data_IF_266089373822
#
_entry.id   IF_266089373822
#
_cell.length_a   1.000
_cell.length_b   1.000
_cell.length_c   1.000
_cell.angle_alpha   90.00
_cell.angle_beta   90.00
_cell.angle_gamma   90.00
#
_symmetry.space_group_name_H-M   'P 1'
#
loop_
_entity.id
_entity.type
_entity.pdbx_description
1 polymer ?
#
# COMPACT_ATOMS: atom_id res chain seq x y z
N UNK A 1 -5.87 1.73 -8.69
CA UNK A 1 -5.12 2.22 -7.31
C UNK A 1 -4.55 3.58 -7.34
N UNK A 2 -4.38 4.69 -8.28
CA UNK A 2 -4.35 6.11 -7.99
C UNK A 2 -5.04 6.75 -7.13
N UNK A 3 -4.37 7.69 -6.47
CA UNK A 3 -4.67 8.40 -5.02
C UNK A 3 -3.62 8.98 -3.74
N UNK A 4 -3.65 9.21 -2.92
CA UNK A 4 -3.51 9.14 -1.40
C UNK A 4 -4.05 8.05 -0.86
N UNK A 5 -2.89 6.99 -0.10
CA UNK A 5 -3.35 5.72 0.32
C UNK A 5 -1.99 6.02 2.24
N UNK A 6 -2.79 6.17 3.03
CA UNK A 6 -2.29 6.63 4.46
C UNK A 6 -2.00 4.88 5.14
N UNK A 7 -0.18 4.95 5.51
CA UNK A 7 -0.86 3.50 6.41
C UNK A 7 -0.39 4.16 7.77
N UNK A 8 -1.48 2.60 8.31
CA UNK A 8 -1.85 3.12 10.01
C UNK A 8 -0.91 2.02 10.73
N UNK A 9 -0.68 1.01 10.18
CA UNK A 9 0.59 0.28 10.70
C UNK A 9 1.66 -0.34 9.39
N UNK A 10 2.64 -1.03 9.52
CA UNK A 10 3.48 -1.42 8.84
C UNK A 10 4.65 -2.42 9.42
N UNK A 11 4.98 -3.25 9.07
CA UNK A 11 6.02 -4.69 9.67
C UNK A 11 6.69 -5.13 8.43
N UNK A 12 8.03 -5.07 9.05
CA UNK A 12 8.84 -5.62 7.80
C UNK A 12 9.93 -6.87 8.68
N UNK A 13 10.08 -7.85 8.26
CA UNK A 13 10.60 -9.23 8.84
C UNK A 13 9.84 -8.97 10.26
N UNK A 14 8.95 -8.68 10.50
CA UNK A 14 7.74 -9.09 11.82
C UNK A 14 8.36 -7.96 12.38
N UNK A 15 9.27 -6.80 12.42
CA UNK A 15 9.61 -5.57 13.32
C UNK A 15 8.38 -4.45 13.10
N UNK A 16 8.00 -4.10 13.78
CA UNK A 16 7.38 -2.28 13.63
C UNK A 16 8.04 -1.41 13.10
N UNK A 17 8.27 -0.81 11.96
CA UNK A 17 9.31 -0.10 11.28
C UNK A 17 8.29 1.25 11.37
N UNK A 18 7.65 1.59 11.63
CA UNK A 18 6.67 3.10 11.72
C UNK A 18 7.45 4.07 11.93
N UNK A 19 8.37 3.97 13.36
CA UNK A 19 9.43 4.80 13.32
C UNK A 19 10.39 5.10 12.64
N UNK A 20 10.88 4.39 11.66
CA UNK A 20 11.80 4.18 10.98
C UNK A 20 11.41 5.18 9.63
N UNK A 21 10.47 5.59 9.75
CA UNK A 21 9.48 5.96 7.84
C UNK A 21 9.81 8.07 8.43
N UNK A 22 10.16 8.22 7.05
CA UNK A 22 9.57 9.82 6.95
C UNK A 22 8.18 10.09 6.81
N UNK A 23 6.93 10.06 7.25
CA UNK A 23 5.89 10.20 6.39
C UNK A 23 5.27 9.07 6.77
N UNK A 24 4.00 9.10 6.26
CA UNK A 24 3.13 7.54 6.21
C UNK A 24 1.65 7.39 5.10
N UNK A 25 2.23 8.23 3.84
CA UNK A 25 1.78 7.87 2.67
C UNK A 25 2.38 7.64 1.52
N UNK A 26 1.78 6.40 0.95
CA UNK A 26 2.13 6.15 -0.39
C UNK A 26 1.01 6.89 -1.19
N UNK A 27 1.50 7.95 -2.75
CA UNK A 27 0.66 8.41 -3.53
C UNK A 27 1.57 8.05 -5.02
N UNK A 28 0.12 6.84 -5.48
CA UNK A 28 0.01 6.61 -6.88
C UNK A 28 -0.13 7.24 -7.58
N UNK A 29 0.25 7.82 -8.82
CA UNK A 29 -0.18 8.57 -10.29
C UNK A 29 0.23 8.48 -11.43
N UNK A 30 0.06 8.12 -12.59
CA UNK A 30 -0.34 7.51 -13.64
C UNK A 30 1.13 6.07 -13.61
N UNK A 31 2.06 6.17 -13.49
CA UNK A 31 3.42 5.05 -13.54
C UNK A 31 4.14 5.09 -12.35
N UNK A 32 3.77 6.01 -11.62
CA UNK A 32 4.34 6.45 -10.62
C UNK A 32 4.25 6.48 -8.77
N UNK A 33 4.92 6.00 -7.88
CA UNK A 33 4.69 5.67 -6.57
C UNK A 33 5.34 6.71 -5.83
N UNK A 34 5.24 7.27 -5.10
CA UNK A 34 6.07 8.10 -4.08
C UNK A 34 5.45 7.32 -2.67
N UNK A 35 7.08 6.64 -2.16
CA UNK A 35 6.92 6.13 -1.30
C UNK A 35 7.19 6.74 0.38
N UNK A 36 7.28 6.36 1.36
CA UNK A 36 7.89 6.96 2.49
C UNK A 36 9.18 6.89 2.60
N UNK A 37 9.92 7.28 2.96
CA UNK A 37 11.11 7.53 2.97
C UNK A 37 11.98 6.80 4.35
N UNK A 38 12.72 5.75 4.52
CA UNK A 38 13.01 4.98 5.46
C UNK A 38 14.65 6.06 5.89
N UNK A 39 14.76 6.70 7.40
CA UNK A 39 15.67 7.26 8.10
C UNK A 39 16.46 6.86 8.60
N UNK A 40 15.52 6.17 9.77
CA UNK A 40 15.98 6.22 11.10
C UNK A 40 16.35 4.87 11.64
N UNK A 41 16.64 3.78 10.64
CA UNK A 41 16.75 2.67 11.17
C UNK A 41 18.05 1.98 10.22
N UNK A 42 19.18 1.70 10.84
CA UNK A 42 20.19 1.44 10.55
C UNK A 42 20.48 0.40 9.30
N UNK A 43 19.27 -1.02 9.86
CA UNK A 43 19.52 -1.79 9.02
C UNK A 43 18.77 -1.94 7.61
N UNK A 44 18.04 -0.44 7.47
CA UNK A 44 17.28 -0.56 6.33
C UNK A 44 18.06 1.01 5.14
N UNK A 45 19.04 1.55 5.76
CA UNK A 45 19.24 2.73 5.21
C UNK A 45 18.36 3.51 4.67
N UNK A 46 18.50 4.55 4.27
CA UNK A 46 18.34 5.87 3.57
C UNK A 46 17.77 5.43 2.51
N UNK A 47 16.81 6.06 2.16
CA UNK A 47 15.92 5.55 0.53
C UNK A 47 15.58 7.22 0.17
N UNK A 48 15.37 6.21 -1.32
CA UNK A 48 14.12 8.03 -2.03
C UNK A 48 13.30 7.77 -2.16
N UNK A 49 12.15 8.61 -2.41
CA UNK A 49 10.77 8.35 -1.92
C UNK A 49 10.03 7.76 -3.59
N UNK A 50 10.86 7.81 -4.52
CA UNK A 50 10.17 7.27 -5.90
C UNK A 50 10.27 5.70 -6.51
N UNK A 51 9.39 5.53 -6.85
CA UNK A 51 9.33 3.93 -7.77
C UNK A 51 8.27 4.09 -8.76
N UNK A 52 8.52 2.88 -9.81
CA UNK A 52 7.36 2.84 -10.21
C UNK A 52 6.57 1.78 -9.84
N UNK A 53 5.05 1.41 -10.19
CA UNK A 53 4.26 0.58 -9.65
C UNK A 53 3.43 0.05 -11.14
N UNK A 54 2.74 -0.96 -10.94
CA UNK A 54 1.59 -1.64 -11.93
C UNK A 54 0.66 -2.66 -11.01
N UNK A 55 -0.39 -2.78 -10.84
CA UNK A 55 -1.18 -3.53 -10.33
C UNK A 55 -1.64 -4.96 -11.46
N UNK A 56 -1.14 -6.05 -11.43
CA UNK A 56 -1.22 -7.24 -12.03
C UNK A 56 -2.09 -8.21 -11.85
N UNK A 57 -3.53 -8.83 -12.61
CA UNK A 57 -4.97 -9.34 -11.56
C UNK A 57 -4.57 -10.66 -12.61
N UNK A 58 -3.71 -11.57 -11.85
CA UNK A 58 -3.66 -13.02 -12.32
C UNK A 58 -5.06 -13.97 -12.27
N UNK A 59 -5.01 -14.70 -13.15
CA UNK A 59 -6.06 -15.38 -13.73
C UNK A 59 -7.01 -16.17 -12.46
N UNK A 60 -5.73 -16.38 -11.88
CA UNK A 60 -6.14 -16.91 -10.24
C UNK A 60 -6.96 -16.52 -9.79
N UNK A 61 -7.00 -14.97 -9.65
CA UNK A 61 -7.53 -13.95 -8.51
C UNK A 61 -6.90 -13.33 -7.96
N UNK A 62 -7.23 -12.18 -7.29
CA UNK A 62 -6.80 -11.17 -6.03
C UNK A 62 -6.01 -10.33 -6.76
N UNK A 63 -5.67 -9.01 -6.26
CA UNK A 63 -4.46 -8.22 -7.19
C UNK A 63 -2.56 -8.36 -6.44
N UNK A 64 -1.78 -8.36 -7.28
CA UNK A 64 -1.01 -8.26 -7.03
C UNK A 64 -0.33 -6.13 -7.44
N UNK A 65 0.04 -6.46 -6.52
CA UNK A 65 1.08 -4.98 -6.79
C UNK A 65 2.51 -5.17 -6.75
N UNK A 66 2.85 -4.38 -7.89
CA UNK A 66 4.94 -4.45 -7.67
C UNK A 66 4.91 -3.04 -8.30
N UNK A 67 5.89 -2.58 -7.09
CA UNK A 67 6.95 -1.99 -6.82
C UNK A 67 8.10 -1.99 -7.22
N UNK A 68 8.81 -1.13 -8.36
CA UNK A 68 9.84 -1.29 -8.63
C UNK A 68 10.89 0.25 -7.87
N UNK A 69 11.62 0.15 -7.24
CA UNK A 69 12.24 1.21 -6.58
C UNK A 69 13.78 0.93 -5.69
N UNK A 70 14.12 1.78 -5.58
CA UNK A 70 15.50 1.81 -4.41
C UNK A 70 15.15 1.33 -3.19
N UNK A 71 13.94 0.93 -2.38
CA UNK A 71 13.42 1.02 -0.80
C UNK A 71 13.47 -0.62 -0.81
N UNK A 72 14.54 -1.30 -0.14
CA UNK A 72 14.55 -2.72 -0.21
C UNK A 72 12.88 -3.33 0.48
N UNK A 73 12.35 -2.07 1.38
CA UNK A 73 11.13 -2.22 1.97
C UNK A 73 10.01 -2.67 1.42
N UNK A 74 9.95 -1.77 0.14
CA UNK A 74 8.49 -2.11 -0.76
C UNK A 74 8.99 -2.26 -1.76
N UNK A 75 10.26 -2.55 -2.05
CA UNK A 75 10.67 -2.85 -3.84
C UNK A 75 10.70 -4.51 -4.00
N UNK A 76 9.23 -5.03 -5.16
CA UNK A 76 8.92 -6.22 -5.06
C UNK A 76 7.80 -6.39 -5.42
N UNK A 77 6.90 -7.55 -5.67
CA UNK A 77 5.35 -7.80 -5.52
C UNK A 77 4.74 -8.49 -4.81
N UNK A 78 3.97 -7.80 -4.42
CA UNK A 78 3.32 -8.23 -3.19
C UNK A 78 1.85 -8.26 -3.20
N UNK A 79 1.24 -9.11 -2.41
CA UNK A 79 -0.50 -9.60 -2.70
C UNK A 79 -1.08 -7.74 -1.93
N UNK A 80 -2.07 -7.71 -2.89
CA UNK A 80 -2.79 -6.27 -2.52
C UNK A 80 -4.06 -6.81 -1.96
N UNK A 81 -5.00 -6.23 -1.34
CA UNK A 81 -5.93 -6.53 -0.94
C UNK A 81 -7.00 -5.40 -0.39
N UNK A 82 -8.24 -5.29 -0.49
CA UNK A 82 -8.96 -3.76 -0.24
C UNK A 82 -10.06 -4.48 0.53
N UNK A 83 -10.37 -3.31 1.64
CA UNK A 83 -11.11 -3.91 2.62
C UNK A 83 -12.27 -2.85 3.09
N UNK A 84 -13.73 -3.50 2.75
CA UNK A 84 -14.72 -2.28 3.16
C UNK A 84 -14.48 -1.90 4.22
N UNK A 85 -14.22 -0.89 5.32
CA UNK A 85 -14.55 -0.56 6.61
C UNK A 85 -15.59 0.43 7.12
N UNK A 86 -17.08 -0.04 7.00
CA UNK A 86 -18.36 0.46 7.22
C UNK A 86 -18.55 1.05 8.13
N UNK A 87 -17.90 1.00 9.69
CA UNK A 87 -18.07 1.60 10.56
C UNK A 87 -17.36 2.91 10.87
N UNK A 88 -16.04 2.98 10.23
CA UNK A 88 -15.06 4.23 9.65
C UNK A 88 -15.26 4.91 8.52
N UNK A 89 -16.49 4.11 7.82
CA UNK A 89 -17.03 4.54 6.25
C UNK A 89 -15.22 5.08 5.60
N UNK A 90 -14.38 4.23 5.58
CA UNK A 90 -13.65 4.41 4.88
C UNK A 90 -12.92 3.05 3.80
N UNK A 91 -12.49 2.87 2.62
CA UNK A 91 -11.49 2.07 1.92
C UNK A 91 -10.29 1.56 2.33
N UNK A 92 -10.19 0.60 2.97
CA UNK A 92 -8.92 -0.26 3.87
C UNK A 92 -7.87 -0.76 2.59
N UNK A 93 -6.43 -0.78 2.84
CA UNK A 93 -6.25 -1.63 2.03
C UNK A 93 -5.07 -2.87 2.47
N UNK A 94 -4.76 -3.99 2.51
CA UNK A 94 -3.26 -4.64 2.90
C UNK A 94 -2.83 -4.83 1.68
N UNK A 95 -1.52 -4.75 2.12
CA UNK A 95 -0.27 -5.48 1.47
C UNK A 95 0.23 -6.09 1.80
N UNK A 96 0.62 -7.52 1.70
CA UNK A 96 1.33 -8.43 2.52
C UNK A 96 2.42 -8.98 1.56
N UNK A 97 3.93 -9.71 1.45
CA UNK A 97 4.54 -10.23 1.26
C UNK A 97 5.37 -11.17 2.46
N UNK A 98 6.20 -11.87 2.11
CA UNK A 98 7.20 -12.55 2.95
C UNK A 98 7.60 -12.13 4.54
N UNK A 99 8.08 -10.95 3.63
CA UNK A 99 8.73 -10.02 4.60
C UNK A 99 8.10 -8.59 5.37
N UNK A 100 6.75 -8.54 4.26
CA UNK A 100 6.62 -6.80 4.41
C UNK A 100 4.73 -7.03 4.85
N UNK A 101 4.53 -6.09 5.83
CA UNK A 101 3.06 -6.17 6.44
C UNK A 101 2.65 -4.45 6.19
N UNK A 102 1.84 -4.45 5.26
CA UNK A 102 1.04 -2.99 5.74
C UNK A 102 -0.29 -2.91 5.57
N UNK A 103 -1.10 -2.11 6.74
CA UNK A 103 -2.48 -1.37 6.58
C UNK A 103 -2.80 -0.27 6.17
N UNK A 104 -3.80 0.24 6.21
CA UNK A 104 -4.01 1.70 5.97
C UNK A 104 -5.31 1.75 5.24
N UNK A 105 -5.61 3.30 4.70
CA UNK A 105 -6.79 3.85 4.13
C UNK A 105 -6.56 4.53 2.98
N UNK A 106 -7.40 4.61 1.98
CA UNK A 106 -7.51 5.88 0.91
C UNK A 106 -7.64 7.24 1.44
N UNK A 107 -7.09 8.16 1.30
CA UNK A 107 -7.21 9.21 1.52
C UNK A 107 -8.23 10.44 0.64
N UNK A 108 -8.86 10.97 1.27
CA UNK A 108 -9.57 11.86 0.38
C UNK A 108 -10.63 11.29 -0.74
N UNK A 109 -11.22 9.64 -0.37
CA UNK A 109 -12.07 9.07 -1.09
C UNK A 109 -13.61 8.89 -0.11
N UNK A 110 -14.44 9.67 -0.58
CA UNK A 110 -16.42 9.64 -0.24
C UNK A 110 -16.81 8.31 -0.01
N UNK A 111 -17.05 7.55 1.06
CA UNK A 111 -17.35 6.44 1.16
C UNK A 111 -18.64 6.22 0.03
N UNK A 112 -19.23 6.74 0.38
CA UNK A 112 -21.02 6.88 0.02
C UNK A 112 -20.84 6.69 -1.32
N UNK A 113 -20.76 8.11 -2.28
CA UNK A 113 -19.98 8.31 -3.68
C UNK A 113 -19.43 7.24 -3.89
N UNK A 114 -18.86 6.23 -3.53
CA UNK A 114 -17.80 5.71 -4.34
C UNK A 114 -17.89 3.92 -3.87
N UNK A 115 -19.06 3.65 -3.20
CA UNK A 115 -19.73 2.74 -3.04
C UNK A 115 -19.83 1.05 -3.53
N UNK A 116 -20.17 1.28 -5.15
CA UNK A 116 -19.63 0.64 -5.78
C UNK A 116 -18.56 0.06 -6.44
N UNK A 117 -17.52 1.30 -6.25
CA UNK A 117 -16.22 0.82 -6.62
C UNK A 117 -15.58 0.02 -5.43
N UNK A 118 -15.72 0.88 -4.37
CA UNK A 118 -15.28 -0.11 -3.06
C UNK A 118 -15.83 -1.93 -3.38
N UNK A 119 -17.13 -1.77 -3.40
CA UNK A 119 -17.72 -3.60 -3.40
C UNK A 119 -17.00 -4.34 -4.59
N UNK A 120 -16.84 -3.41 -5.74
CA UNK A 120 -16.34 -4.32 -6.57
C UNK A 120 -14.65 -4.54 -6.70
N UNK A 121 -14.27 -3.64 -5.72
CA UNK A 121 -12.44 -3.53 -5.48
C UNK A 121 -12.02 -4.58 -4.16
N UNK A 122 -13.25 -4.86 -3.23
CA UNK A 122 -13.52 -6.33 -1.98
C UNK A 122 -14.16 -7.24 -3.02
N UNK A 123 -14.40 -7.51 -3.94
CA UNK A 123 -14.70 -8.84 -4.50
C UNK A 123 -13.64 -9.38 -5.10
N UNK A 124 -12.62 -8.35 -6.14
CA UNK A 124 -12.00 -8.74 -6.73
C UNK A 124 -10.56 -9.62 -5.72
N UNK A 125 -10.64 -8.75 -4.54
CA UNK A 125 -9.28 -8.91 -3.81
C UNK A 125 -9.24 -9.85 -3.24
N UNK A 126 -10.37 -11.21 -3.12
CA UNK A 126 -10.54 -11.82 -2.21
C UNK A 126 -8.72 -13.06 -2.36
#
# INVERSE_FOLDING_TARGET
MEGIWDIEAIHYNEYDIRGCLLGSIFRFKDEYVTLPVTLNCSVLGKTRDRGTWEVIEPDSGGFLLKIDSESKVFNGTHRLRFIKDFENKMLKFEITSDSLYIVGNKVLYPFKSNINNIDYLVKLSK
#
